data_IF_803033593893
#
_entry.id   IF_803033593893
#
_cell.length_a   1.000
_cell.length_b   1.000
_cell.length_c   1.000
_cell.angle_alpha   90.00
_cell.angle_beta   90.00
_cell.angle_gamma   90.00
#
_symmetry.space_group_name_H-M   'P 1'
#
loop_
_entity.id
_entity.type
_entity.pdbx_description
1 polymer ?
#
# COMPACT_ATOMS: atom_id res chain seq x y z
N UNK A 1 -10.95 -6.39 -7.07
CA UNK A 1 -10.90 -7.56 -8.14
C UNK A 1 -11.88 -8.34 -7.94
N UNK A 2 -12.50 -8.63 -7.14
CA UNK A 2 -13.20 -10.29 -6.67
C UNK A 2 -14.59 -10.37 -8.36
N UNK A 3 -14.79 -9.39 -8.98
CA UNK A 3 -15.68 -9.27 -10.21
C UNK A 3 -14.84 -9.16 -11.23
N UNK A 4 -13.36 -9.47 -11.70
CA UNK A 4 -12.72 -9.13 -12.27
C UNK A 4 -11.74 -10.54 -12.59
N UNK A 5 -12.56 -11.79 -12.07
CA UNK A 5 -11.93 -13.33 -12.47
C UNK A 5 -12.05 -13.67 -13.69
N UNK A 6 -12.29 -12.82 -15.17
CA UNK A 6 -12.13 -13.14 -16.59
C UNK A 6 -10.85 -12.99 -16.79
N UNK A 7 -10.21 -11.66 -16.24
CA UNK A 7 -8.88 -10.76 -16.14
C UNK A 7 -7.63 -11.89 -15.74
N UNK A 8 -8.29 -12.89 -14.99
CA UNK A 8 -6.82 -13.55 -14.41
C UNK A 8 -6.19 -14.70 -15.75
N UNK A 9 -4.98 -14.92 -15.26
CA UNK A 9 -4.30 -16.24 -16.36
C UNK A 9 -3.78 -16.94 -15.10
N UNK A 10 -4.00 -17.99 -15.75
CA UNK A 10 -2.62 -19.03 -14.80
C UNK A 10 -1.51 -19.15 -15.65
N UNK A 11 -0.43 -19.79 -15.00
CA UNK A 11 1.07 -19.86 -15.68
C UNK A 11 0.97 -20.55 -16.93
N UNK A 12 0.23 -21.03 -17.39
CA UNK A 12 0.12 -22.14 -18.37
C UNK A 12 -0.41 -20.85 -19.56
N UNK A 13 -1.24 -19.88 -19.13
CA UNK A 13 -2.02 -18.86 -19.80
C UNK A 13 -1.39 -17.68 -20.16
N UNK A 14 -0.43 -17.80 -19.30
CA UNK A 14 0.45 -16.10 -19.39
C UNK A 14 0.73 -15.62 -20.75
N UNK A 15 1.42 -16.51 -21.36
CA UNK A 15 1.84 -16.06 -22.64
C UNK A 15 0.60 -15.31 -23.27
N UNK A 16 -0.39 -15.19 -23.16
CA UNK A 16 -1.38 -14.49 -23.64
C UNK A 16 -1.47 -12.83 -23.14
N UNK A 17 -0.75 -12.86 -22.52
CA UNK A 17 -0.67 -11.22 -22.09
C UNK A 17 0.25 -10.80 -22.80
N UNK A 18 0.34 -9.37 -22.72
CA UNK A 18 1.52 -8.60 -23.73
C UNK A 18 2.63 -8.28 -22.57
N UNK A 19 1.61 -7.75 -21.57
CA UNK A 19 2.78 -6.94 -20.00
C UNK A 19 2.04 -8.08 -18.73
N UNK A 20 2.21 -9.43 -18.53
CA UNK A 20 1.62 -9.60 -17.49
C UNK A 20 2.77 -9.43 -16.33
N UNK A 21 1.89 -9.11 -15.15
CA UNK A 21 2.15 -8.81 -13.80
C UNK A 21 1.30 -9.77 -12.94
N UNK A 22 2.49 -10.27 -11.73
CA UNK A 22 1.69 -11.14 -11.08
C UNK A 22 0.46 -10.75 -10.04
N UNK A 23 -0.64 -11.47 -9.70
CA UNK A 23 -1.76 -11.03 -8.83
C UNK A 23 -1.33 -11.50 -7.18
N UNK A 24 -0.76 -10.79 -6.69
CA UNK A 24 -1.05 -10.77 -4.81
C UNK A 24 -2.51 -11.02 -4.28
N UNK A 25 -2.04 -12.44 -3.54
CA UNK A 25 -2.99 -12.75 -2.64
C UNK A 25 -2.60 -12.75 -1.35
N UNK A 26 -3.84 -11.75 -0.38
CA UNK A 26 -3.73 -11.40 0.76
C UNK A 26 -2.27 -12.46 1.65
N UNK A 27 -2.73 -13.75 1.62
CA UNK A 27 -1.98 -14.66 2.50
C UNK A 27 -0.53 -14.55 1.95
N UNK A 28 0.37 -14.29 0.75
CA UNK A 28 1.32 -13.95 0.30
C UNK A 28 2.51 -12.45 0.93
N UNK A 29 1.25 -11.80 1.49
CA UNK A 29 1.87 -10.98 2.07
C UNK A 29 1.89 -11.40 3.78
N UNK A 30 3.06 -10.12 4.56
CA UNK A 30 2.94 -10.08 5.77
C UNK A 30 3.51 -8.88 6.71
N UNK A 31 3.16 -8.71 7.69
CA UNK A 31 3.82 -7.33 8.13
C UNK A 31 4.89 -7.36 7.69
N UNK A 32 5.26 -6.62 7.28
CA UNK A 32 6.94 -5.49 6.51
C UNK A 32 7.45 -6.39 5.25
N UNK A 33 6.61 -7.23 4.74
CA UNK A 33 7.08 -8.64 4.37
C UNK A 33 5.98 -8.76 2.98
N UNK A 34 6.67 -8.34 1.61
CA UNK A 34 5.60 -8.86 0.41
C UNK A 34 6.23 -9.67 -0.24
N UNK A 35 7.20 -11.04 0.49
CA UNK A 35 7.44 -12.20 0.30
C UNK A 35 7.35 -13.38 0.94
N UNK A 36 6.39 -13.52 1.38
CA UNK A 36 5.56 -14.02 2.64
C UNK A 36 5.67 -15.36 2.31
N UNK A 37 4.42 -15.78 1.46
CA UNK A 37 4.57 -16.77 0.72
C UNK A 37 4.45 -17.07 -1.18
N UNK A 38 4.91 -18.01 -1.20
CA UNK A 38 4.57 -17.95 -3.04
C UNK A 38 3.47 -19.25 -2.95
N UNK A 39 3.20 -19.36 -4.41
CA UNK A 39 2.88 -20.81 -4.76
C UNK A 39 4.13 -22.05 -5.55
N UNK A 40 3.35 -23.22 -5.29
CA UNK A 40 4.28 -24.51 -6.00
C UNK A 40 4.31 -23.90 -7.31
N UNK A 41 4.76 -24.28 -8.48
CA UNK A 41 5.12 -24.37 -10.08
C UNK A 41 4.00 -25.41 -9.93
N UNK A 42 2.86 -25.46 -11.08
CA UNK A 42 2.10 -26.23 -11.80
C UNK A 42 0.64 -25.78 -10.60
N UNK A 43 0.29 -24.72 -9.86
CA UNK A 43 -0.98 -24.73 -9.35
C UNK A 43 -1.20 -24.99 -7.88
N UNK A 44 -0.20 -25.62 -7.33
CA UNK A 44 -0.64 -26.41 -5.83
C UNK A 44 -0.73 -25.47 -4.90
N UNK A 45 -1.17 -25.64 -3.50
CA UNK A 45 -1.34 -24.70 -2.65
C UNK A 45 0.08 -23.50 -2.21
N UNK A 46 -0.26 -22.87 -1.33
CA UNK A 46 0.60 -21.80 -1.26
C UNK A 46 1.47 -22.08 0.17
N UNK A 47 2.90 -21.99 0.08
CA UNK A 47 3.78 -22.09 0.98
C UNK A 47 4.18 -21.16 1.61
N UNK A 48 5.08 -21.45 2.58
CA UNK A 48 6.08 -19.81 3.33
C UNK A 48 7.22 -19.79 2.68
N UNK A 49 7.41 -18.81 2.31
CA UNK A 49 9.04 -18.24 1.66
C UNK A 49 9.80 -18.75 2.90
N UNK A 50 10.99 -19.21 3.04
CA UNK A 50 11.81 -19.68 3.64
C UNK A 50 13.03 -18.48 3.85
N UNK A 51 13.66 -19.05 4.82
CA UNK A 51 14.58 -17.50 5.38
C UNK A 51 15.69 -17.45 4.14
N UNK A 52 16.16 -18.84 3.66
CA UNK A 52 17.24 -19.03 2.73
C UNK A 52 16.60 -18.92 1.56
N UNK A 53 15.28 -18.57 0.99
CA UNK A 53 15.19 -17.73 0.00
C UNK A 53 14.67 -16.24 0.01
N UNK A 54 14.32 -16.12 0.71
CA UNK A 54 14.01 -14.73 1.51
C UNK A 54 15.63 -13.68 1.74
N UNK A 55 16.95 -14.49 1.76
CA UNK A 55 18.04 -13.96 2.04
C UNK A 55 18.18 -13.52 0.36
N UNK A 56 17.85 -14.45 -0.54
CA UNK A 56 18.14 -13.88 -2.31
C UNK A 56 17.54 -12.94 -2.26
N UNK A 57 17.83 -11.46 -2.71
CA UNK A 57 17.57 -10.35 -2.92
C UNK A 57 16.26 -10.12 -4.16
N UNK A 58 16.95 -10.97 -5.16
CA UNK A 58 16.00 -11.57 -6.59
C UNK A 58 14.93 -12.49 -6.83
N UNK A 59 14.92 -12.96 -5.51
CA UNK A 59 13.64 -13.90 -5.60
C UNK A 59 12.67 -13.61 -5.46
N UNK A 60 11.96 -13.92 -6.72
CA UNK A 60 10.37 -13.62 -6.71
C UNK A 60 9.24 -14.39 -6.55
N UNK A 61 8.29 -13.90 -5.82
CA UNK A 61 7.29 -15.46 -5.59
C UNK A 61 6.29 -15.37 -6.56
N UNK A 62 6.08 -16.73 -6.60
CA UNK A 62 5.33 -17.12 -7.87
C UNK A 62 3.60 -16.56 -7.49
N UNK A 63 3.20 -16.33 -7.72
CA UNK A 63 1.53 -15.86 -7.78
C UNK A 63 0.99 -17.25 -8.08
N UNK A 64 -0.53 -17.42 -7.91
CA UNK A 64 -1.34 -18.25 -8.67
C UNK A 64 -1.98 -18.04 -10.03
N UNK A 65 -1.84 -16.39 -10.63
CA UNK A 65 -2.71 -16.03 -11.33
C UNK A 65 -1.25 -14.31 -11.48
N UNK A 66 -1.53 -14.58 -12.89
CA UNK A 66 -1.38 -13.23 -13.64
C UNK A 66 -2.37 -12.43 -14.26
N UNK A 67 -1.93 -11.00 -14.43
CA UNK A 67 -2.91 -10.07 -14.97
C UNK A 67 -1.85 -9.32 -15.74
N UNK A 68 -2.66 -8.63 -17.01
CA UNK A 68 -2.15 -7.58 -17.37
C UNK A 68 -1.72 -6.26 -16.58
N UNK A 69 -0.49 -5.47 -17.07
CA UNK A 69 -0.44 -4.16 -16.42
C UNK A 69 -1.03 -3.91 -16.54
N UNK A 70 -1.68 -3.27 -17.75
CA UNK A 70 -2.15 -2.33 -17.96
C UNK A 70 -4.10 -1.84 -17.09
N UNK A 71 -4.05 -3.12 -16.93
CA UNK A 71 -4.98 -3.61 -15.90
C UNK A 71 -5.33 -3.14 -14.41
N UNK A 72 -3.84 -3.26 -14.08
CA UNK A 72 -3.43 -3.08 -12.63
C UNK A 72 -3.58 -1.01 -12.65
N UNK A 73 -2.54 -0.97 -13.87
CA UNK A 73 -2.57 0.75 -13.88
C UNK A 73 -3.90 1.77 -14.25
N UNK A 74 -4.88 0.72 -14.75
CA UNK A 74 -6.36 1.73 -14.95
C UNK A 74 -7.20 1.87 -13.52
N UNK A 75 -6.67 1.03 -12.66
CA UNK A 75 -7.18 0.42 -11.53
C UNK A 75 -6.76 1.70 -10.13
N UNK A 76 -5.22 1.77 -10.15
CA UNK A 76 -4.83 2.54 -9.52
C UNK A 76 -3.86 4.03 -10.05
N UNK A 77 -4.01 4.72 -11.07
CA UNK A 77 -3.90 5.71 -11.51
C UNK A 77 -4.65 6.54 -10.96
N UNK A 78 -3.55 7.91 -10.78
CA UNK A 78 -4.48 9.23 -9.93
C UNK A 78 -4.82 9.85 -11.47
N UNK A 79 -5.92 9.55 -11.88
CA UNK A 79 -6.81 9.69 -12.71
C UNK A 79 -8.58 10.29 -12.53
N UNK A 80 -8.82 11.15 -13.01
CA UNK A 80 -10.17 11.47 -13.03
C UNK A 80 -11.36 10.18 -13.16
N UNK A 81 -12.28 9.39 -12.64
CA UNK A 81 -13.07 8.44 -13.07
C UNK A 81 -13.58 8.80 -14.13
N UNK A 82 -13.92 9.71 -15.22
CA UNK A 82 -14.36 9.45 -16.35
C UNK A 82 -13.41 9.25 -17.31
N UNK A 83 -12.26 9.84 -17.31
CA UNK A 83 -11.16 9.48 -17.89
C UNK A 83 -10.94 7.92 -17.91
N UNK A 84 -10.59 7.36 -16.69
CA UNK A 84 -10.29 5.85 -16.29
C UNK A 84 -11.84 5.03 -16.85
N UNK A 85 -12.70 5.62 -17.14
CA UNK A 85 -14.15 4.60 -17.57
C UNK A 85 -13.84 4.67 -18.68
N UNK A 86 -13.88 5.65 -19.65
CA UNK A 86 -13.53 5.78 -21.25
C UNK A 86 -12.27 5.31 -21.72
N UNK A 87 -11.20 5.07 -21.17
CA UNK A 87 -10.01 4.06 -21.31
C UNK A 87 -10.64 2.67 -21.02
N UNK A 88 -10.73 2.17 -20.32
CA UNK A 88 -11.37 0.87 -20.07
C UNK A 88 -11.79 0.42 -20.91
N UNK A 89 -13.42 1.18 -21.36
CA UNK A 89 -13.80 1.12 -22.54
C UNK A 89 -13.26 1.34 -23.94
N UNK A 90 -12.30 1.31 -23.53
CA UNK A 90 -11.66 1.39 -25.43
C UNK A 90 -12.42 2.61 -26.28
N UNK A 91 -13.18 3.74 -25.61
CA UNK A 91 -13.83 4.79 -26.02
C UNK A 91 -13.04 5.83 -27.05
N UNK A 92 -12.45 5.76 -27.94
CA UNK A 92 -11.70 6.88 -28.39
C UNK A 92 -11.85 8.55 -28.01
N UNK A 93 -13.43 8.49 -28.40
CA UNK A 93 -14.04 9.91 -28.25
C UNK A 93 -14.34 10.36 -26.75
N UNK A 94 -14.99 9.31 -26.41
CA UNK A 94 -15.06 9.10 -24.74
C UNK A 94 -13.84 9.77 -23.75
N UNK A 95 -12.57 8.91 -24.17
CA UNK A 95 -11.08 9.82 -23.42
C UNK A 95 -10.91 11.16 -24.02
N UNK A 96 -11.35 11.42 -25.18
CA UNK A 96 -10.78 12.55 -25.58
C UNK A 96 -11.58 13.63 -25.08
N UNK A 97 -12.87 13.63 -24.52
CA UNK A 97 -13.57 14.19 -23.80
C UNK A 97 -13.56 14.17 -22.70
N UNK A 98 -13.18 12.96 -21.75
CA UNK A 98 -12.83 13.26 -20.60
C UNK A 98 -11.50 14.17 -20.15
N UNK A 99 -10.41 14.07 -21.17
CA UNK A 99 -9.61 14.18 -21.15
C UNK A 99 -9.35 16.09 -20.90
N UNK A 100 -10.49 16.59 -21.98
CA UNK A 100 -11.06 18.00 -21.93
C UNK A 100 -11.42 18.21 -21.56
N UNK A 101 -12.47 17.37 -20.27
CA UNK A 101 -13.18 17.77 -18.91
C UNK A 101 -12.43 17.88 -17.98
N UNK A 102 -11.45 17.53 -18.06
CA UNK A 102 -10.52 17.18 -16.79
C UNK A 102 -9.77 18.40 -16.45
N UNK A 103 -8.98 19.27 -17.89
CA UNK A 103 -7.93 19.75 -18.37
C UNK A 103 -8.90 21.47 -18.08
N UNK A 104 -9.97 21.48 -18.63
CA UNK A 104 -11.21 22.38 -18.31
C UNK A 104 -11.30 22.73 -17.01
N UNK A 105 -11.72 21.44 -16.07
CA UNK A 105 -11.81 21.59 -14.71
C UNK A 105 -11.05 22.27 -13.81
N UNK A 106 -10.23 21.50 -14.03
CA UNK A 106 -8.37 21.81 -13.55
C UNK A 106 -8.57 23.32 -13.60
N UNK A 107 -8.71 24.35 -14.46
CA UNK A 107 -8.76 25.93 -15.16
C UNK A 107 -9.46 26.32 -14.25
N UNK A 108 -10.72 26.01 -14.33
CA UNK A 108 -11.96 26.27 -13.54
C UNK A 108 -12.14 26.22 -11.69
N UNK A 109 -10.86 25.36 -11.19
CA UNK A 109 -10.95 24.93 -9.96
C UNK A 109 -9.99 25.84 -9.61
N UNK A 110 -9.16 26.50 -10.33
CA UNK A 110 -8.09 27.76 -10.19
C UNK A 110 -8.67 29.23 -10.49
N UNK A 111 -9.49 29.10 -10.60
CA UNK A 111 -10.37 30.54 -10.60
C UNK A 111 -10.51 30.98 -12.04
N UNK A 112 -10.05 30.27 -13.35
CA UNK A 112 -9.47 30.58 -14.45
C UNK A 112 -10.81 30.27 -15.53
N UNK A 113 -10.92 31.03 -16.46
CA UNK A 113 -12.05 30.61 -17.94
C UNK A 113 -11.20 29.81 -18.88
N UNK A 114 -12.05 28.18 -18.95
CA UNK A 114 -10.98 27.55 -20.01
C UNK A 114 -12.06 28.24 -21.21
N UNK A 115 -11.35 28.23 -22.59
CA UNK A 115 -11.28 29.00 -23.46
C UNK A 115 -11.36 27.71 -24.75
N UNK A 116 -11.86 27.49 -26.00
CA UNK A 116 -11.92 26.30 -27.01
C UNK A 116 -10.06 26.51 -27.34
N UNK A 117 -9.69 27.57 -27.80
CA UNK A 117 -8.64 28.34 -28.52
C UNK A 117 -7.38 27.77 -26.89
N UNK A 118 -7.45 27.44 -26.20
CA UNK A 118 -6.69 26.99 -25.28
C UNK A 118 -6.75 25.95 -24.68
N UNK A 119 -7.90 24.80 -24.59
CA UNK A 119 -8.36 23.53 -25.18
C UNK A 119 -7.22 23.03 -26.18
N UNK A 120 -7.46 23.80 -27.62
CA UNK A 120 -6.88 23.22 -28.14
C UNK A 120 -5.74 23.43 -28.69
N UNK A 121 -4.92 24.55 -27.71
CA UNK A 121 -3.54 24.36 -27.92
C UNK A 121 -2.93 23.57 -26.73
N UNK A 122 -3.53 22.95 -25.70
CA UNK A 122 -3.58 22.00 -25.08
C UNK A 122 -2.78 20.44 -25.48
N UNK A 123 -4.92 20.42 -25.79
CA UNK A 123 -5.11 19.34 -26.21
C UNK A 123 -4.55 18.59 -27.67
N UNK A 124 -3.86 19.80 -28.45
CA UNK A 124 -3.59 19.50 -30.17
C UNK A 124 -4.38 18.72 -30.55
N UNK A 125 -3.85 18.04 -31.62
CA UNK A 125 -4.88 17.10 -32.41
C UNK A 125 -6.01 16.30 -31.81
N UNK A 126 -6.04 16.15 -30.39
CA UNK A 126 -6.96 15.19 -29.12
C UNK A 126 -8.42 16.27 -29.42
N UNK A 127 -8.28 17.35 -29.66
CA UNK A 127 -9.29 18.19 -29.63
C UNK A 127 -10.43 18.75 -30.55
N UNK A 128 -9.75 17.96 -31.86
CA UNK A 128 -10.10 18.45 -33.11
C UNK A 128 -11.92 17.40 -32.89
N UNK A 129 -12.28 16.66 -32.58
CA UNK A 129 -13.39 15.72 -32.42
C UNK A 129 -14.22 16.18 -31.38
N UNK A 130 -13.99 17.04 -30.35
CA UNK A 130 -14.58 17.71 -29.32
C UNK A 130 -16.01 18.17 -29.95
N UNK A 131 -17.05 17.74 -29.50
CA UNK A 131 -18.44 18.77 -29.88
C UNK A 131 -18.22 20.05 -29.50
N UNK A 132 -18.99 20.99 -29.83
CA UNK A 132 -19.00 22.45 -29.71
C UNK A 132 -19.64 22.09 -28.24
N UNK A 133 -20.77 21.29 -28.06
CA UNK A 133 -22.03 21.37 -26.47
C UNK A 133 -21.81 20.23 -25.47
N UNK A 134 -20.05 20.29 -25.68
CA UNK A 134 -19.87 19.09 -24.27
C UNK A 134 -20.03 19.38 -23.00
N UNK A 135 -20.33 18.36 -22.55
CA UNK A 135 -21.09 18.56 -21.27
C UNK A 135 -20.25 19.33 -20.45
N UNK A 136 -20.58 20.27 -19.04
CA UNK A 136 -19.68 21.34 -18.50
C UNK A 136 -19.20 20.35 -17.82
N UNK A 137 -17.84 21.00 -17.62
CA UNK A 137 -16.99 20.44 -16.76
C UNK A 137 -16.80 21.11 -15.45
N UNK A 138 -17.79 21.64 -14.86
CA UNK A 138 -18.10 21.77 -13.58
C UNK A 138 -18.30 20.13 -12.35
N UNK A 139 -18.87 19.39 -12.67
CA UNK A 139 -18.81 18.02 -12.25
C UNK A 139 -17.50 17.64 -11.92
N UNK A 140 -16.66 17.84 -12.37
CA UNK A 140 -15.19 16.87 -12.68
C UNK A 140 -13.71 18.05 -11.24
N UNK A 141 -14.72 19.54 -11.47
CA UNK A 141 -13.74 20.55 -10.58
C UNK A 141 -13.05 19.58 -9.03
N UNK A 142 -13.87 19.24 -8.72
CA UNK A 142 -13.17 18.86 -6.98
C UNK A 142 -11.89 17.32 -7.83
N UNK A 143 -12.55 16.51 -8.38
CA UNK A 143 -11.65 15.42 -8.86
C UNK A 143 -10.28 15.95 -9.83
N UNK A 144 -11.04 16.90 -10.52
CA UNK A 144 -9.67 17.37 -11.35
C UNK A 144 -8.79 18.18 -10.41
N UNK A 145 -8.50 18.56 -9.28
CA UNK A 145 -8.27 19.06 -8.45
C UNK A 145 -7.57 18.11 -7.16
N UNK A 146 -8.20 17.11 -7.04
CA UNK A 146 -7.41 15.99 -6.64
C UNK A 146 -5.89 15.23 -6.69
N UNK A 147 -6.47 15.54 -8.71
CA UNK A 147 -5.57 14.68 -9.91
C UNK A 147 -5.16 15.95 -10.62
N UNK A 148 -4.51 16.64 -10.31
CA UNK A 148 -3.85 17.93 -11.10
C UNK A 148 -3.05 17.63 -12.26
N UNK A 149 -3.47 18.27 -13.35
CA UNK A 149 -2.37 18.00 -14.36
C UNK A 149 -0.95 18.94 -14.56
N UNK A 150 -0.15 18.50 -14.97
CA UNK A 150 1.01 18.59 -14.42
C UNK A 150 1.42 19.03 -16.23
N UNK A 151 2.17 19.38 -16.34
CA UNK A 151 3.17 19.80 -18.29
C UNK A 151 3.40 18.48 -18.25
N UNK A 152 4.18 17.78 -18.07
CA UNK A 152 4.07 16.71 -18.51
C UNK A 152 3.18 15.91 -18.86
N UNK A 153 2.49 15.84 -18.62
CA UNK A 153 0.70 15.11 -18.79
C UNK A 153 0.37 16.04 -20.24
N UNK A 154 0.07 17.37 -19.88
CA UNK A 154 0.05 18.36 -21.56
C UNK A 154 1.20 17.83 -22.63
N UNK A 155 2.20 17.23 -22.50
CA UNK A 155 3.25 16.84 -23.35
C UNK A 155 2.65 16.02 -23.78
N UNK A 156 2.26 14.52 -23.32
CA UNK A 156 2.46 13.61 -23.71
C UNK A 156 0.73 13.39 -24.29
N UNK A 157 0.08 14.37 -23.79
CA UNK A 157 -1.39 14.25 -24.29
C UNK A 157 -1.38 15.03 -25.77
N UNK A 158 -0.23 16.68 -26.06
CA UNK A 158 -0.23 16.75 -27.03
C UNK A 158 0.73 15.85 -27.95
N UNK A 159 1.72 15.08 -27.98
CA UNK A 159 2.62 14.47 -28.38
C UNK A 159 1.59 13.14 -29.02
N UNK A 160 0.66 12.99 -28.86
CA UNK A 160 0.11 11.73 -29.33
C UNK A 160 -0.98 11.92 -30.52
N UNK A 161 -1.61 11.41 -31.49
CA UNK A 161 -2.54 11.55 -32.64
C UNK A 161 -3.97 11.31 -32.12
N UNK A 162 -3.75 9.83 -30.83
CA UNK A 162 -4.36 9.07 -30.67
C UNK A 162 -4.90 9.15 -29.02
N UNK A 163 -6.01 9.28 -28.70
CA UNK A 163 -6.21 9.73 -27.23
C UNK A 163 -5.93 8.24 -26.39
N UNK A 164 -6.58 7.09 -26.95
CA UNK A 164 -6.50 5.66 -26.18
C UNK A 164 -4.68 5.30 -25.91
N UNK A 165 -4.03 5.75 -26.95
CA UNK A 165 -2.23 6.08 -26.94
C UNK A 165 -1.75 7.25 -25.42
N UNK A 166 -2.38 8.19 -25.64
CA UNK A 166 -2.06 9.39 -24.95
C UNK A 166 -2.09 8.56 -23.20
N UNK A 167 -3.42 7.65 -23.42
CA UNK A 167 -3.82 7.29 -22.14
C UNK A 167 -2.74 6.39 -21.57
N UNK A 168 -2.44 5.37 -22.22
CA UNK A 168 -0.89 4.65 -21.62
C UNK A 168 -0.07 5.29 -21.10
N UNK A 169 0.70 6.43 -21.57
CA UNK A 169 1.18 7.29 -21.19
C UNK A 169 1.39 8.02 -19.49
N UNK A 170 -0.14 8.23 -19.81
CA UNK A 170 -0.39 9.22 -18.76
C UNK A 170 -0.85 8.11 -17.44
N UNK A 171 -1.24 6.51 -17.77
CA UNK A 171 -1.64 5.63 -16.51
C UNK A 171 -0.27 5.51 -15.93
N UNK A 172 0.85 5.29 -16.60
CA UNK A 172 2.45 5.14 -16.28
C UNK A 172 2.81 6.25 -15.03
N UNK A 173 2.19 7.67 -15.66
CA UNK A 173 3.19 8.34 -14.92
C UNK A 173 2.27 8.98 -13.85
N UNK A 174 1.03 8.90 -13.92
CA UNK A 174 0.02 9.02 -12.87
C UNK A 174 -0.26 7.51 -12.07
N UNK A 175 0.15 6.59 -12.33
CA UNK A 175 0.40 5.41 -11.40
C UNK A 175 1.44 5.33 -10.15
N UNK A 176 0.71 4.62 -8.88
CA UNK A 176 2.16 4.89 -7.85
C UNK A 176 3.86 3.71 -8.30
N UNK A 177 4.22 4.22 -8.07
CA UNK A 177 5.26 3.03 -8.52
C UNK A 177 5.87 1.63 -7.76
N UNK A 178 4.97 1.85 -6.78
CA UNK A 178 4.81 0.85 -5.47
C UNK A 178 2.96 0.80 -4.63
N UNK A 179 2.46 0.07 -4.17
CA UNK A 179 1.18 -0.03 -3.22
C UNK A 179 1.28 -0.46 -2.06
N UNK A 180 0.56 0.12 -1.37
CA UNK A 180 0.51 -0.12 -0.08
C UNK A 180 -0.96 -0.58 0.61
N UNK A 181 -1.06 -1.76 1.61
CA UNK A 181 -2.52 -2.02 1.76
C UNK A 181 -2.30 -3.22 3.03
N UNK A 182 -3.32 -3.83 3.55
CA UNK A 182 -3.42 -4.98 4.65
C UNK A 182 -4.29 -5.72 4.17
N UNK A 183 -4.27 -7.05 5.27
CA UNK A 183 -5.10 -8.41 4.98
C UNK A 183 -6.66 -8.06 5.05
N UNK A 184 -7.41 -7.57 4.32
CA UNK A 184 -8.96 -8.07 4.65
C UNK A 184 -9.43 -8.82 6.16
N UNK A 185 -8.94 -10.19 5.78
CA UNK A 185 -9.20 -11.18 6.79
C UNK A 185 -8.19 -11.35 7.69
N UNK A 186 -8.67 -11.05 9.41
CA UNK A 186 -7.87 -11.40 10.21
C UNK A 186 -8.76 -11.68 11.60
N UNK A 187 -7.87 -11.89 12.31
CA UNK A 187 -9.06 -12.61 13.59
C UNK A 187 -8.80 -11.85 15.19
N UNK A 188 -9.12 -11.32 15.81
CA UNK A 188 -8.66 -10.40 17.47
C UNK A 188 -8.37 -11.73 17.77
N UNK A 189 -7.79 -13.32 17.63
CA UNK A 189 -7.49 -14.36 18.09
C UNK A 189 -6.35 -15.19 17.10
N UNK A 190 -6.14 -14.51 16.12
CA UNK A 190 -4.85 -14.59 15.06
C UNK A 190 -3.43 -13.94 16.12
N UNK A 191 -2.32 -13.69 15.79
CA UNK A 191 -1.12 -13.93 16.22
C UNK A 191 -0.71 -12.50 16.25
N UNK A 192 -1.48 -11.96 14.65
CA UNK A 192 -1.49 -10.27 14.20
C UNK A 192 -2.63 -10.01 14.00
N UNK A 193 -3.96 -9.17 14.48
CA UNK A 193 -5.10 -8.82 13.45
C UNK A 193 -4.58 -7.94 12.75
N UNK A 194 -3.63 -6.61 12.29
CA UNK A 194 -3.45 -6.01 11.60
C UNK A 194 -2.36 -6.33 11.12
N UNK A 195 -2.25 -6.72 9.13
CA UNK A 195 -1.27 -7.24 8.72
C UNK A 195 -1.07 -6.18 7.35
N UNK A 196 -0.25 -5.31 7.64
CA UNK A 196 -0.01 -4.56 6.38
C UNK A 196 1.48 -4.37 6.07
N UNK A 197 1.56 -4.23 4.42
CA UNK A 197 2.82 -4.18 4.12
C UNK A 197 3.00 -3.43 2.09
N UNK A 198 3.96 -2.85 2.19
CA UNK A 198 3.74 -2.46 0.39
C UNK A 198 4.44 -3.13 -0.21
N UNK A 199 3.83 -3.94 -1.37
CA UNK A 199 4.17 -4.87 -2.56
C UNK A 199 4.79 -3.70 -3.98
N UNK A 200 5.60 -4.42 -4.48
CA UNK A 200 5.84 -3.66 -6.03
C UNK A 200 4.10 -3.55 -6.72
N UNK A 201 4.41 -2.30 -7.47
CA UNK A 201 3.01 -2.28 -8.86
C UNK A 201 2.68 -3.39 -9.54
N UNK A 202 1.99 -4.52 -8.63
CA UNK A 202 1.09 -5.81 -9.55
C UNK A 202 -0.58 -5.66 -8.88
N UNK A 203 -0.78 -7.05 -9.75
CA UNK A 203 -2.23 -7.53 -9.27
C UNK A 203 -2.27 -7.24 -8.18
N UNK A 204 -3.64 -6.79 -7.41
CA UNK A 204 -3.57 -7.20 -5.86
C UNK A 204 -5.68 -8.22 -6.21
N UNK A 205 -5.34 -8.90 -5.02
CA UNK A 205 -6.87 -9.83 -5.05
C UNK A 205 -7.89 -8.85 -3.89
N UNK A 206 -9.08 -9.19 -3.59
CA UNK A 206 -9.93 -8.67 -3.27
C UNK A 206 -9.89 -8.33 -1.94
N UNK A 207 -8.73 -9.13 -1.20
CA UNK A 207 -8.41 -9.32 0.65
C UNK A 207 -7.39 -8.98 0.56
N UNK A 208 -6.63 -7.92 -0.08
CA UNK A 208 -5.61 -7.14 -0.01
C UNK A 208 -6.31 -5.98 -0.16
N UNK A 209 -6.33 -5.31 1.12
CA UNK A 209 -7.33 -3.83 0.76
C UNK A 209 -5.96 -2.99 0.35
N UNK A 210 -6.36 -2.00 -0.52
CA UNK A 210 -5.17 -0.91 -0.92
C UNK A 210 -5.35 0.48 -0.57
N UNK A 211 -4.52 1.33 0.03
CA UNK A 211 -5.12 2.15 0.92
C UNK A 211 -4.02 3.10 -0.23
N UNK A 212 -4.26 4.53 -0.38
CA UNK A 212 -3.37 5.80 -1.45
C UNK A 212 -3.69 6.75 -0.43
N UNK A 213 -2.18 7.17 0.10
CA UNK A 213 -2.36 8.14 1.12
C UNK A 213 -1.42 9.49 0.36
N UNK A 214 -2.36 10.67 0.49
CA UNK A 214 -1.63 11.87 0.37
C UNK A 214 -0.49 12.69 1.19
N UNK A 215 -0.09 13.03 0.93
CA UNK A 215 2.20 13.11 1.06
C UNK A 215 2.94 12.31 0.55
N UNK A 216 3.83 12.85 1.25
CA UNK A 216 5.25 11.88 1.05
C UNK A 216 5.60 10.25 1.08
N UNK A 217 6.44 9.74 0.43
CA UNK A 217 6.56 8.62 1.07
C UNK A 217 7.23 8.23 2.51
N UNK A 218 7.76 9.14 2.93
CA UNK A 218 8.09 9.36 4.98
C UNK A 218 6.65 8.63 5.35
N UNK A 219 5.46 9.52 5.11
CA UNK A 219 4.62 9.50 5.78
C UNK A 219 4.11 8.24 5.41
N UNK A 220 4.14 7.86 4.22
CA UNK A 220 3.79 6.59 4.47
C UNK A 220 4.12 5.27 4.90
N UNK A 221 5.55 5.71 4.99
CA UNK A 221 6.60 4.40 6.07
C UNK A 221 5.88 4.52 7.25
N UNK A 222 5.95 5.97 7.72
CA UNK A 222 5.65 5.51 8.99
C UNK A 222 4.09 5.16 9.25
N UNK A 223 3.32 6.08 8.55
CA UNK A 223 2.00 4.91 8.61
C UNK A 223 1.50 3.59 9.01
N UNK A 224 2.60 2.72 7.92
CA UNK A 224 3.00 1.86 7.85
C UNK A 224 3.44 0.82 9.19
N UNK A 225 4.43 1.45 9.49
CA UNK A 225 4.59 1.18 11.07
C UNK A 225 4.00 1.66 11.78
N UNK A 226 2.97 2.25 12.01
CA UNK A 226 2.18 2.33 12.84
C UNK A 226 1.06 1.30 13.01
N UNK A 227 0.67 0.90 11.32
CA UNK A 227 -0.36 -0.04 11.05
C UNK A 227 0.07 -1.34 11.68
N UNK A 228 1.54 -1.41 11.72
CA UNK A 228 1.87 -2.79 12.21
C UNK A 228 2.71 -2.70 13.83
N UNK A 229 2.69 -1.76 14.22
CA UNK A 229 2.50 -1.59 15.73
C UNK A 229 1.46 -2.31 16.52
N UNK A 230 2.42 -3.05 18.02
CA UNK A 230 1.42 -3.63 18.82
C UNK A 230 0.24 -3.10 19.28
N UNK A 231 0.62 -1.40 19.71
CA UNK A 231 -0.53 -0.26 19.97
C UNK A 231 -1.69 -0.51 18.95
N UNK A 232 -1.07 -0.49 18.10
CA UNK A 232 -2.46 -0.41 17.09
C UNK A 232 -3.24 -1.30 16.63
N UNK A 233 -2.58 -2.85 16.67
CA UNK A 233 -3.33 -4.25 17.02
C UNK A 233 -4.19 -4.37 18.10
N UNK A 234 -3.56 -3.48 19.04
CA UNK A 234 -4.10 -3.57 20.46
C UNK A 234 -5.68 -3.69 20.15
N UNK A 235 -5.91 -1.41 19.26
CA UNK A 235 -6.87 -0.93 19.62
C UNK A 235 -7.88 -1.89 18.58
N UNK A 236 -7.22 -2.38 17.32
CA UNK A 236 -8.03 -2.97 16.38
C UNK A 236 -8.26 -3.77 16.96
N UNK A 237 -7.70 -4.93 17.79
CA UNK A 237 -8.63 -6.16 18.74
C UNK A 237 -9.93 -5.76 19.37
N UNK A 238 -9.78 -4.42 19.92
CA UNK A 238 -11.42 -4.02 20.64
C UNK A 238 -12.29 -3.76 19.54
N UNK A 239 -11.98 -3.28 18.32
CA UNK A 239 -13.06 -3.01 17.61
C UNK A 239 -13.81 -4.21 16.77
N UNK A 240 -12.43 -5.37 16.16
CA UNK A 240 -12.50 -6.00 15.68
C UNK A 240 -13.68 -7.40 16.35
N UNK A 241 -15.19 -7.46 16.11
CA UNK A 241 -15.69 -8.77 16.76
C UNK A 241 -15.98 -9.74 15.69
N UNK A 242 -15.25 -9.63 14.26
CA UNK A 242 -15.18 -10.99 13.14
C UNK A 242 -13.91 -11.19 12.72
N UNK A 243 -14.21 -11.83 11.30
CA UNK A 243 -12.94 -12.42 10.32
C UNK A 243 -12.48 -11.30 9.54
N UNK A 244 -13.25 -9.84 9.75
CA UNK A 244 -12.54 -9.09 8.62
C UNK A 244 -11.86 -7.47 9.14
N UNK A 245 -11.23 -7.24 8.34
CA UNK A 245 -10.86 -5.30 8.85
C UNK A 245 -11.18 -4.92 7.49
N UNK A 246 -12.20 -4.63 7.30
CA UNK A 246 -12.56 -3.71 6.36
C UNK A 246 -12.37 -1.85 5.94
N UNK A 247 -12.17 -1.48 4.80
CA UNK A 247 -11.95 0.20 4.78
C UNK A 247 -12.92 0.59 6.36
N UNK A 248 -13.92 -0.01 6.03
CA UNK A 248 -15.36 0.83 7.31
C UNK A 248 -14.18 1.04 8.48
N UNK A 249 -14.14 -0.49 9.25
CA UNK A 249 -13.80 -0.62 9.94
C UNK A 249 -12.18 0.03 10.62
N UNK A 250 -11.39 0.03 9.30
CA UNK A 250 -10.33 0.29 9.45
C UNK A 250 -10.04 2.05 9.40
N UNK A 251 -10.78 2.71 9.14
CA UNK A 251 -11.41 4.07 9.58
C UNK A 251 -11.44 4.48 10.33
N UNK A 252 -12.30 3.63 11.49
CA UNK A 252 -12.34 3.55 12.59
C UNK A 252 -11.45 3.62 13.64
N UNK A 253 -10.45 3.14 13.40
CA UNK A 253 -9.03 3.08 14.02
C UNK A 253 -8.23 4.00 14.60
N UNK A 254 -8.06 4.34 15.21
CA UNK A 254 -7.22 5.42 16.00
C UNK A 254 -5.96 5.63 15.30
N UNK A 255 -5.91 6.05 14.48
CA UNK A 255 -3.98 6.44 13.98
C UNK A 255 -3.57 7.52 14.38
N UNK A 256 -1.92 7.59 14.00
CA UNK A 256 -1.42 8.73 14.35
C UNK A 256 -1.46 9.45 13.66
N UNK A 257 -1.31 10.59 13.55
CA UNK A 257 -1.76 11.74 12.46
C UNK A 257 -0.31 12.17 11.75
N UNK A 258 -0.32 12.85 10.77
CA UNK A 258 0.94 13.21 9.65
C UNK A 258 1.64 14.32 11.00
N UNK A 259 1.17 15.07 12.00
CA UNK A 259 1.56 16.07 12.65
C UNK A 259 2.44 15.33 14.34
N UNK A 260 2.22 13.81 14.58
CA UNK A 260 2.85 13.28 15.00
C UNK A 260 4.17 13.03 14.87
N UNK A 261 4.20 13.26 13.65
CA UNK A 261 5.95 12.61 12.81
C UNK A 261 6.61 13.75 12.27
N UNK A 262 7.05 14.38 13.55
CA UNK A 262 8.46 15.51 13.27
C UNK A 262 9.39 15.08 13.51
N UNK A 263 10.44 15.44 12.83
CA UNK A 263 12.05 15.25 13.00
C UNK A 263 12.41 15.69 14.58
N UNK A 264 13.06 14.72 15.48
CA UNK A 264 14.10 13.45 14.81
C UNK A 264 12.70 12.33 14.33
N UNK A 265 11.85 11.95 14.96
CA UNK A 265 10.82 11.10 15.14
C UNK A 265 10.56 10.25 13.78
N UNK A 266 10.40 11.14 12.33
CA UNK A 266 10.34 10.01 11.02
C UNK A 266 11.14 9.93 10.60
N UNK A 267 12.86 10.27 10.85
CA UNK A 267 13.50 9.96 10.24
C UNK A 267 14.02 8.09 11.14
N UNK A 268 13.61 8.10 12.68
CA UNK A 268 13.96 6.88 13.42
C UNK A 268 12.65 6.02 12.35
N UNK A 269 11.28 6.26 12.36
CA UNK A 269 10.40 5.08 11.86
C UNK A 269 10.84 5.00 10.53
N UNK A 270 10.96 5.97 9.99
CA UNK A 270 11.64 5.65 8.22
C UNK A 270 12.71 4.87 7.46
N UNK A 271 13.74 4.92 8.68
CA UNK A 271 14.64 4.11 8.13
C UNK A 271 14.64 2.38 8.85
N UNK A 272 14.12 2.47 9.84
CA UNK A 272 13.70 0.69 10.75
C UNK A 272 12.83 0.34 9.23
N UNK A 273 11.60 1.48 9.30
CA UNK A 273 10.28 0.62 8.46
C UNK A 273 10.94 0.00 6.82
N UNK A 274 11.87 1.29 6.28
CA UNK A 274 12.26 1.04 4.87
C UNK A 274 13.28 -0.67 5.05
N UNK A 275 14.12 -0.74 6.15
CA UNK A 275 15.24 -1.93 6.43
C UNK A 275 14.15 -3.13 6.38
N UNK A 276 12.91 -2.99 6.68
CA UNK A 276 11.79 -4.18 7.22
C UNK A 276 11.41 -4.56 6.40
N UNK A 277 11.33 -3.50 4.58
CA UNK A 277 10.45 -3.62 3.67
C UNK A 277 11.29 -4.22 2.45
N UNK A 278 12.20 -3.23 2.43
CA UNK A 278 12.94 -3.19 1.38
C UNK A 278 14.41 -4.31 1.58
N UNK A 279 13.67 -5.56 1.52
CA UNK A 279 14.37 -6.90 1.19
C UNK A 279 14.94 -7.58 -0.19
N UNK A 280 13.82 -7.08 -0.84
CA UNK A 280 13.99 -7.25 -2.48
C UNK A 280 14.30 -6.75 -3.76
N UNK A 281 14.66 -6.72 -4.76
CA UNK A 281 15.15 -5.86 -6.00
C UNK A 281 13.66 -5.19 -6.15
N UNK A 282 12.56 -5.62 -6.58
CA UNK A 282 11.24 -5.32 -7.04
C UNK A 282 10.41 -4.20 -6.09
N UNK A 283 11.05 -3.84 -4.57
CA UNK A 283 10.55 -3.15 -4.04
C UNK A 283 11.93 -1.42 -4.01
N UNK A 284 12.71 -1.86 -5.01
CA UNK A 284 13.27 -0.53 -5.32
C UNK A 284 13.17 1.02 -5.58
N UNK A 285 11.89 1.00 -6.49
CA UNK A 285 10.83 1.99 -6.19
C UNK A 285 10.77 3.11 -4.95
N UNK A 286 10.31 1.76 -4.04
CA UNK A 286 10.24 2.12 -2.85
C UNK A 286 11.03 2.71 -1.92
N UNK A 287 12.23 1.99 -2.12
CA UNK A 287 13.68 2.68 -1.54
C UNK A 287 14.29 3.76 -2.19
N UNK A 288 14.01 3.90 -3.32
CA UNK A 288 13.98 5.24 -4.20
C UNK A 288 13.18 6.54 -3.92
N UNK A 289 11.63 6.09 -3.71
CA UNK A 289 10.94 7.29 -3.04
C UNK A 289 11.48 7.72 -1.72
N UNK A 290 12.07 6.82 -0.82
CA UNK A 290 12.40 7.15 0.65
C UNK A 290 13.80 7.83 0.98
N UNK A 291 14.12 7.95 -0.61
CA UNK A 291 15.56 8.69 -0.76
C UNK A 291 16.81 7.59 -0.24
N UNK A 292 16.54 6.13 -0.69
CA UNK A 292 17.60 5.28 -0.65
C UNK A 292 17.58 5.01 -1.50
N UNK A 293 19.30 4.57 -1.98
CA UNK A 293 19.86 4.30 -3.19
C UNK A 293 20.58 2.78 -3.40
N UNK A 294 20.73 2.42 -1.96
CA UNK A 294 21.72 1.00 -1.88
C UNK A 294 20.47 0.33 -2.31
N UNK A 295 21.21 -1.27 -2.38
CA UNK A 295 21.08 -2.87 -2.04
C UNK A 295 19.90 -2.92 -1.23
N UNK A 296 19.06 -3.79 -1.60
CA UNK A 296 18.33 -4.31 -0.04
C UNK A 296 18.82 -4.86 0.69
N UNK A 297 18.13 -4.42 1.97
CA UNK A 297 18.81 -5.04 3.12
C UNK A 297 18.64 -6.11 3.03
N UNK A 298 19.85 -7.15 3.79
CA UNK A 298 19.67 -8.73 3.94
C UNK A 298 18.71 -9.20 5.13
N UNK A 299 18.19 -10.17 4.61
CA UNK A 299 17.22 -10.82 5.50
C UNK A 299 17.64 -11.63 6.47
N UNK A 300 17.36 -11.07 7.92
CA UNK A 300 18.32 -11.55 9.07
C UNK A 300 16.97 -11.36 9.99
N UNK A 301 16.48 -12.95 10.48
CA UNK A 301 15.21 -12.93 11.40
C UNK A 301 15.36 -12.41 12.89
N UNK A 302 16.93 -12.22 13.33
CA UNK A 302 17.12 -11.48 14.81
C UNK A 302 17.29 -9.96 14.64
N UNK A 303 17.80 -9.92 13.68
CA UNK A 303 18.02 -8.28 13.58
C UNK A 303 16.66 -7.72 13.32
N UNK A 304 15.61 -7.99 12.50
CA UNK A 304 14.20 -7.71 11.99
C UNK A 304 13.43 -7.86 13.31
N UNK A 305 13.51 -8.53 14.00
CA UNK A 305 12.68 -8.80 15.80
C UNK A 305 12.98 -7.58 16.04
N UNK A 306 14.42 -7.31 16.10
CA UNK A 306 15.03 -5.57 17.30
C UNK A 306 14.54 -4.63 16.49
N UNK A 307 14.25 -4.58 14.73
CA UNK A 307 13.77 -3.28 14.30
C UNK A 307 12.11 -3.82 14.74
N UNK A 308 11.38 -4.55 14.67
CA UNK A 308 10.30 -4.58 14.99
C UNK A 308 9.85 -4.27 16.47
N UNK A 309 10.51 -4.76 17.61
CA UNK A 309 10.40 -4.16 18.94
C UNK A 309 10.57 -2.61 19.15
N UNK A 310 11.71 -2.27 18.33
CA UNK A 310 11.81 -0.48 18.41
C UNK A 310 10.68 -0.03 17.81
N UNK A 311 10.33 -0.12 16.93
CA UNK A 311 9.45 0.63 16.28
C UNK A 311 8.24 0.24 17.42
N UNK A 312 7.73 -1.13 17.49
CA UNK A 312 6.44 -0.76 18.54
C UNK A 312 6.65 -0.16 20.11
N UNK A 313 7.99 -0.77 20.69
CA UNK A 313 8.26 0.60 21.22
C UNK A 313 7.97 2.02 21.23
N UNK A 314 8.51 2.63 19.76
CA UNK A 314 8.46 3.82 19.83
C UNK A 314 7.06 3.83 19.67
N UNK A 315 6.23 3.34 18.71
CA UNK A 315 4.89 3.85 18.72
C UNK A 315 4.07 3.74 20.27
N UNK A 316 4.26 3.17 21.16
CA UNK A 316 3.58 3.04 22.47
C UNK A 316 3.84 4.37 23.23
N UNK A 317 5.21 4.58 22.75
CA UNK A 317 5.68 6.68 23.15
C UNK A 317 4.75 7.44 22.47
N UNK A 318 4.88 7.58 21.18
CA UNK A 318 4.08 8.40 20.28
C UNK A 318 2.29 8.25 20.48
N UNK A 319 2.13 7.38 21.43
CA UNK A 319 0.39 7.29 21.74
C UNK A 319 0.52 7.75 22.88
N UNK A 320 1.85 8.13 23.56
CA UNK A 320 1.47 8.52 24.96
C UNK A 320 1.39 7.53 26.17
N UNK A 321 2.11 6.45 25.64
CA UNK A 321 1.77 5.31 26.73
C UNK A 321 2.52 5.55 28.24
N UNK A 322 2.57 5.21 29.28
CA UNK A 322 3.59 4.97 29.94
C UNK A 322 4.22 3.13 29.57
N UNK A 323 5.38 3.28 30.53
CA UNK A 323 5.62 1.67 30.62
C UNK A 323 4.95 0.68 31.03
N UNK A 324 4.06 0.44 32.44
CA UNK A 324 3.26 0.14 32.40
C UNK A 324 1.94 -0.48 31.53
N UNK A 325 1.33 0.44 31.06
CA UNK A 325 0.56 0.62 29.84
C UNK A 325 1.17 -0.60 28.74
N UNK A 326 2.19 -0.32 28.31
CA UNK A 326 2.53 -0.94 27.41
C UNK A 326 2.69 -2.62 27.99
N UNK A 327 3.62 -2.55 29.32
CA UNK A 327 3.45 -3.94 29.90
C UNK A 327 1.85 -4.22 29.65
N UNK A 328 1.06 -3.53 30.06
CA UNK A 328 -0.21 -4.36 30.26
C UNK A 328 -0.41 -4.46 28.53
N UNK A 329 -0.22 -4.10 27.80
CA UNK A 329 -0.79 -3.96 26.50
C UNK A 329 -0.06 -5.96 25.64
N UNK A 330 0.99 -5.87 26.25
CA UNK A 330 1.75 -7.02 25.96
C UNK A 330 1.64 -8.45 26.82
N UNK A 331 0.89 -8.34 27.71
CA UNK A 331 1.10 -9.15 28.53
C UNK A 331 -0.04 -8.52 29.83
N UNK A 332 -1.28 -8.62 29.84
CA UNK A 332 -1.78 -8.27 31.03
C UNK A 332 -1.50 -8.69 32.04
N UNK A 333 -1.42 -9.89 32.43
CA UNK A 333 -1.14 -11.02 33.45
C UNK A 333 0.10 -9.93 34.22
N UNK A 334 1.18 -10.00 33.40
CA UNK A 334 2.41 -9.06 34.00
C UNK A 334 2.19 -7.89 35.22
N UNK A 335 0.81 -6.99 35.12
CA UNK A 335 0.77 -6.23 35.58
C UNK A 335 -0.53 -6.40 36.90
N UNK A 336 -1.59 -7.01 36.48
CA UNK A 336 -2.90 -7.29 37.20
C UNK A 336 -2.47 -8.98 37.93
N UNK A 337 -1.87 -9.57 37.90
CA UNK A 337 -1.23 -11.30 38.42
C UNK A 337 -1.73 -12.32 37.20
N UNK A 338 -1.26 -13.16 38.02
CA UNK A 338 -1.38 -14.82 36.85
C UNK A 338 -2.93 -14.63 36.69
N UNK A 339 -3.75 -14.61 37.43
CA UNK A 339 -5.19 -15.00 37.51
C UNK A 339 -5.96 -14.29 36.90
N UNK A 340 -5.69 -12.95 35.94
CA UNK A 340 -6.17 -12.42 34.89
C UNK A 340 -6.40 -13.04 33.82
N UNK A 341 -7.41 -13.21 33.13
CA UNK A 341 -8.03 -13.88 32.07
C UNK A 341 -7.85 -13.41 30.57
N UNK A 342 -7.03 -11.84 30.51
CA UNK A 342 -6.92 -11.34 29.30
C UNK A 342 -5.58 -11.86 28.43
N UNK A 343 -5.69 -11.69 27.49
CA UNK A 343 -4.58 -12.22 26.83
C UNK A 343 -4.69 -11.67 25.43
N UNK A 344 -4.41 -10.78 25.01
CA UNK A 344 -4.83 -9.64 23.81
C UNK A 344 -3.17 -10.42 23.18
N UNK A 345 -2.08 -10.52 23.26
CA UNK A 345 -1.42 -11.56 22.38
C UNK A 345 -0.79 -12.77 22.65
N UNK A 346 -1.83 -13.32 22.97
CA UNK A 346 -1.86 -15.33 23.48
C UNK A 346 -1.35 -15.83 22.55
N UNK A 347 -1.92 -15.91 21.24
CA UNK A 347 -0.98 -16.64 20.14
C UNK A 347 0.02 -16.75 20.19
N UNK A 348 0.57 -15.60 19.62
CA UNK A 348 2.36 -14.50 19.70
C UNK A 348 2.65 -15.30 20.72
N UNK A 349 2.54 -15.58 21.99
CA UNK A 349 3.10 -15.57 23.73
C UNK A 349 3.69 -16.73 23.29
N UNK A 350 2.16 -17.55 23.33
CA UNK A 350 2.24 -19.32 23.10
C UNK A 350 2.92 -19.44 22.35
N UNK A 351 3.38 -19.38 20.93
CA UNK A 351 4.20 -19.47 19.99
C UNK A 351 5.95 -19.13 20.39
N UNK A 352 6.01 -17.78 21.03
CA UNK A 352 7.30 -17.93 21.32
C UNK A 352 7.60 -18.42 22.17
N UNK A 353 6.88 -18.81 23.00
CA UNK A 353 7.26 -20.01 24.75
C UNK A 353 8.18 -21.27 24.00
N UNK A 354 7.18 -21.61 23.34
CA UNK A 354 7.24 -22.68 22.49
C UNK A 354 8.70 -22.90 21.76
N UNK A 355 8.86 -21.82 21.02
CA UNK A 355 10.09 -21.54 20.18
C UNK A 355 11.34 -21.08 20.90
N UNK A 356 11.08 -20.48 21.82
CA UNK A 356 12.60 -19.46 22.48
C UNK A 356 12.54 -19.74 23.94
N UNK A 357 11.63 -20.06 24.32
CA UNK A 357 11.33 -20.77 26.07
C UNK A 357 10.87 -19.23 26.85
N UNK A 358 10.59 -18.72 26.12
CA UNK A 358 10.31 -17.38 26.41
C UNK A 358 9.30 -16.33 25.97
N UNK A 359 8.64 -15.44 26.27
CA UNK A 359 7.80 -14.12 25.49
C UNK A 359 9.12 -13.22 25.01
N UNK A 360 9.38 -13.77 23.79
CA UNK A 360 10.98 -12.75 23.12
C UNK A 360 10.38 -11.26 23.06
N UNK A 361 8.89 -11.29 22.16
CA UNK A 361 8.80 -9.99 21.80
C UNK A 361 8.51 -9.10 23.11
N UNK A 362 7.83 -9.56 24.11
CA UNK A 362 7.68 -8.75 25.06
C UNK A 362 8.61 -8.15 25.80
N UNK A 363 10.03 -8.97 26.19
CA UNK A 363 11.38 -8.95 26.25
C UNK A 363 11.85 -7.67 25.48
N UNK A 364 12.06 -7.75 23.79
CA UNK A 364 12.52 -6.96 23.21
C UNK A 364 12.13 -5.66 23.31
N UNK A 365 10.81 -5.75 22.99
CA UNK A 365 9.77 -4.02 23.03
C UNK A 365 10.35 -3.42 24.57
N UNK A 366 10.16 -4.33 25.61
CA UNK A 366 10.71 -3.05 26.67
C UNK A 366 12.21 -2.84 26.97
N UNK A 367 13.06 -4.24 26.83
CA UNK A 367 14.59 -3.68 26.27
C UNK A 367 14.46 -1.86 25.45
N UNK A 368 13.82 -2.02 24.43
CA UNK A 368 13.73 -1.22 22.99
C UNK A 368 12.88 -0.08 24.11
N UNK A 369 11.65 -0.03 24.82
CA UNK A 369 11.42 0.79 25.08
C UNK A 369 12.75 1.74 26.59
N UNK A 370 12.96 0.91 27.11
CA UNK A 370 14.44 1.67 28.17
C UNK A 370 15.30 2.03 27.33
N UNK A 371 15.89 1.84 26.73
CA UNK A 371 16.86 2.79 25.53
C UNK A 371 16.52 3.86 24.70
N UNK A 372 15.28 4.25 24.71
CA UNK A 372 15.14 5.21 23.61
C UNK A 372 14.79 6.64 24.60
N UNK A 373 15.57 7.60 23.96
CA UNK A 373 15.54 8.91 24.78
C UNK A 373 14.52 9.15 25.26
N UNK A 374 13.74 9.70 26.28
CA UNK A 374 12.90 10.87 26.97
C UNK A 374 11.68 11.27 26.06
#
# INVERSE_FOLDING_TARGET
MSNDSGLFRTASDRGELSRPVPLYEAKMVHQFDHRWATYADGGGGARDVTDGEKADASFQVQPRYWVEEREVLLRVARLPHPVLKAARGGDELGVRQALASWVAAYWVGLGEEPSRKRLAQTLGSLYADIPEDWPAWKALSASALEHPPTDEDFRLIRGNGAALSAIGGLLDTKSPRWLMGWRDIARSTDERTVIASVVPRVGCGDKFLLMTLRGNSALAAAFLGCLNSLVFDFIARQKIGGTSVKYFTMKQLVGLTPRSFVCPNLEFVVSRTLELTYTGHDLKPWAEDLGYTGNPFPWDAEHRAILRAELDAYYARLYGLTRDELRYILDPADVTGEDYPSETFRVLKEKELRAFGEYRTRRLVLEAWDRLPG
#
